data_IF_708035084547
#
_entry.id   IF_708035084547
#
_cell.length_a   1.000
_cell.length_b   1.000
_cell.length_c   1.000
_cell.angle_alpha   90.00
_cell.angle_beta   90.00
_cell.angle_gamma   90.00
#
_symmetry.space_group_name_H-M   'P 1'
#
loop_
_entity.id
_entity.type
_entity.pdbx_description
1 polymer ?
#
# COMPACT_ATOMS: atom_id res chain seq x y z
N UNK A 1 0.65 8.73 9.82
CA UNK A 1 1.55 8.80 8.73
C UNK A 1 3.02 9.41 9.69
N UNK A 2 2.79 10.25 10.58
CA UNK A 2 4.14 10.42 11.30
C UNK A 2 4.90 9.62 11.95
N UNK A 3 4.45 8.28 12.87
CA UNK A 3 5.53 7.10 13.22
C UNK A 3 5.93 6.37 12.38
N UNK A 4 5.29 6.34 11.30
CA UNK A 4 5.99 5.59 9.88
C UNK A 4 7.24 6.47 9.04
N UNK A 5 6.70 8.01 8.94
CA UNK A 5 8.26 8.81 9.06
C UNK A 5 9.16 8.56 9.50
N UNK A 6 8.82 8.80 11.21
CA UNK A 6 10.05 8.65 12.16
C UNK A 6 10.93 7.09 12.17
N UNK A 7 9.28 6.26 12.02
CA UNK A 7 10.25 4.88 11.80
C UNK A 7 11.35 4.67 10.22
N UNK A 8 11.21 5.13 9.58
CA UNK A 8 11.58 5.33 8.05
C UNK A 8 13.16 6.16 8.22
N UNK A 9 12.83 7.37 8.80
CA UNK A 9 14.19 7.88 9.41
C UNK A 9 15.25 6.98 9.96
N UNK A 10 14.72 6.49 11.20
CA UNK A 10 15.50 5.81 11.87
C UNK A 10 16.19 4.57 11.68
N UNK A 11 15.49 3.54 10.94
CA UNK A 11 15.64 2.69 10.42
C UNK A 11 16.33 2.53 9.13
N UNK A 12 16.50 3.70 8.10
CA UNK A 12 16.81 4.06 6.54
C UNK A 12 17.86 3.22 6.09
N UNK A 13 19.01 2.62 7.34
CA UNK A 13 20.15 2.01 7.37
C UNK A 13 20.21 0.77 6.82
N UNK A 14 19.08 0.21 7.30
CA UNK A 14 18.72 -1.44 7.94
C UNK A 14 17.95 -1.93 6.58
N UNK A 15 18.41 -2.91 6.25
CA UNK A 15 17.47 -3.60 4.64
C UNK A 15 16.22 -4.32 5.58
N UNK A 16 15.11 -3.95 5.41
CA UNK A 16 14.02 -4.33 5.98
C UNK A 16 12.33 -4.00 5.43
N UNK A 17 11.49 -4.75 5.62
CA UNK A 17 10.21 -4.64 5.66
C UNK A 17 9.45 -3.37 6.80
N UNK A 18 9.35 -1.79 6.40
CA UNK A 18 8.13 -1.28 6.89
C UNK A 18 7.06 -1.47 6.98
N UNK A 19 6.18 -1.75 7.83
CA UNK A 19 4.58 -1.82 7.43
C UNK A 19 3.69 -0.87 8.48
N UNK A 20 2.47 -0.50 8.03
CA UNK A 20 1.87 0.78 8.55
C UNK A 20 0.30 0.09 8.24
N UNK A 21 -0.43 0.12 9.25
CA UNK A 21 -2.01 -0.23 8.54
C UNK A 21 -2.70 0.79 9.37
N UNK A 22 -3.39 1.58 8.28
CA UNK A 22 -4.09 2.80 8.07
C UNK A 22 -5.67 2.39 8.57
N UNK A 23 -5.86 2.04 9.77
CA UNK A 23 -7.38 1.30 10.12
C UNK A 23 -8.61 2.31 9.81
N UNK A 24 -8.66 3.62 9.65
CA UNK A 24 -9.94 4.63 10.23
C UNK A 24 -10.49 4.61 8.86
N UNK A 25 -10.15 4.44 7.53
CA UNK A 25 -10.77 4.22 6.54
C UNK A 25 -12.07 2.82 6.22
N UNK A 26 -11.37 1.50 7.01
CA UNK A 26 -12.21 0.66 7.33
C UNK A 26 -13.55 0.98 8.93
N UNK A 27 -12.35 1.16 9.62
CA UNK A 27 -13.09 1.09 11.16
C UNK A 27 -14.13 2.39 11.43
N UNK A 28 -13.46 3.55 10.98
CA UNK A 28 -14.19 4.93 11.64
C UNK A 28 -15.05 5.12 10.42
N UNK A 29 -15.22 4.84 8.92
CA UNK A 29 -15.67 4.98 7.94
C UNK A 29 -16.06 3.86 7.05
N UNK A 30 -15.71 3.71 6.94
CA UNK A 30 -16.10 2.19 6.01
C UNK A 30 -17.55 1.50 7.03
N UNK A 31 -17.22 0.75 7.62
CA UNK A 31 -18.01 -0.05 8.73
C UNK A 31 -19.42 1.09 9.31
N UNK A 32 -18.86 2.53 9.36
CA UNK A 32 -20.08 3.36 9.42
C UNK A 32 -20.59 3.64 8.66
N UNK A 33 -20.47 3.50 7.41
CA UNK A 33 -21.02 4.07 6.15
C UNK A 33 -21.19 5.65 6.06
N UNK A 34 -20.45 6.89 6.45
CA UNK A 34 -20.03 7.86 6.69
C UNK A 34 -19.12 7.99 5.50
N UNK A 35 -19.66 8.60 4.07
CA UNK A 35 -18.94 8.44 2.99
C UNK A 35 -18.10 10.09 3.26
N UNK A 36 -18.42 10.76 3.74
CA UNK A 36 -17.71 11.91 3.85
C UNK A 36 -16.78 11.96 4.69
N UNK A 37 -16.99 11.01 6.06
CA UNK A 37 -15.64 11.03 6.44
C UNK A 37 -14.57 9.89 5.91
N UNK A 38 -14.97 9.38 4.92
CA UNK A 38 -14.19 8.68 4.38
C UNK A 38 -13.39 9.36 3.04
N UNK A 39 -14.09 10.13 2.66
CA UNK A 39 -13.62 10.98 1.71
C UNK A 39 -12.46 12.06 2.76
N UNK A 40 -12.92 13.00 3.33
CA UNK A 40 -11.71 13.79 3.93
C UNK A 40 -10.81 13.26 4.69
N UNK A 41 -10.83 11.27 5.17
CA UNK A 41 -9.45 10.84 5.93
C UNK A 41 -8.56 10.70 4.15
N UNK A 42 -9.12 10.42 3.15
CA UNK A 42 -8.49 9.76 1.63
C UNK A 42 -7.58 11.04 1.71
N UNK A 43 -8.28 12.58 1.73
CA UNK A 43 -7.61 13.75 1.44
C UNK A 43 -6.69 13.74 2.44
N UNK A 44 -6.90 13.79 3.43
CA UNK A 44 -5.66 13.76 4.53
C UNK A 44 -4.47 12.70 4.33
N UNK A 45 -4.81 11.94 3.77
CA UNK A 45 -4.02 10.53 3.81
C UNK A 45 -3.10 11.26 2.67
N UNK A 46 -3.65 11.68 1.60
CA UNK A 46 -3.55 12.39 0.45
C UNK A 46 -2.07 13.05 0.53
N UNK A 47 -2.40 14.19 1.49
CA UNK A 47 -1.32 15.61 1.62
C UNK A 47 -0.51 14.76 2.63
N UNK A 48 -0.57 14.11 3.46
CA UNK A 48 0.29 13.54 3.87
C UNK A 48 1.38 12.38 3.42
N UNK A 49 0.54 11.90 2.27
CA UNK A 49 1.38 11.35 1.22
C UNK A 49 2.39 11.72 0.73
N UNK A 50 2.30 13.14 0.38
CA UNK A 50 3.11 14.03 -0.76
C UNK A 50 4.40 14.27 -0.10
N UNK A 51 4.01 14.39 1.49
CA UNK A 51 5.10 14.56 2.18
C UNK A 51 6.47 13.03 1.99
N UNK A 52 5.40 12.14 2.32
CA UNK A 52 6.10 11.20 2.75
C UNK A 52 7.06 10.65 1.32
N UNK A 53 6.39 11.18 -0.06
CA UNK A 53 7.00 10.92 -1.08
C UNK A 53 7.91 11.75 -1.49
N UNK A 54 8.08 13.21 -0.95
CA UNK A 54 9.63 14.03 -0.86
C UNK A 54 10.61 13.33 -0.12
N UNK A 55 10.57 12.12 0.80
CA UNK A 55 11.69 11.29 1.87
C UNK A 55 12.48 10.01 1.37
N UNK A 56 11.78 9.23 0.23
CA UNK A 56 11.90 7.96 -0.39
C UNK A 56 13.39 8.36 -1.43
N UNK A 57 13.70 7.59 -0.95
CA UNK A 57 15.09 7.90 -1.49
C UNK A 57 15.36 6.47 -2.66
N UNK A 58 16.16 6.29 -3.52
CA UNK A 58 15.94 5.57 -4.67
C UNK A 58 16.37 4.16 -4.35
N UNK A 59 16.63 3.83 -2.86
CA UNK A 59 16.55 2.21 -2.74
C UNK A 59 15.87 1.91 -1.99
N UNK A 60 14.84 2.45 -1.71
CA UNK A 60 13.40 2.20 -1.33
C UNK A 60 12.64 2.08 -1.75
N UNK A 61 11.15 1.13 -1.58
CA UNK A 61 10.30 0.97 -2.31
C UNK A 61 8.81 0.93 -2.03
N UNK A 62 8.20 1.98 -2.09
CA UNK A 62 6.61 2.00 -1.09
C UNK A 62 5.89 1.69 -2.03
N UNK A 63 4.80 0.78 -1.43
CA UNK A 63 3.71 -0.09 -1.52
C UNK A 63 2.44 0.46 -1.16
N UNK A 64 1.53 0.96 -1.69
CA UNK A 64 0.68 1.21 -0.81
C UNK A 64 -1.14 0.26 -1.74
N UNK A 65 -1.44 -0.82 -0.64
CA UNK A 65 -2.79 -0.92 -1.22
C UNK A 65 -3.69 -0.96 -0.02
N UNK A 66 -4.62 -2.27 -0.11
CA UNK A 66 -5.70 -2.51 1.01
C UNK A 66 -5.70 -3.88 0.98
N UNK A 67 -6.36 -4.81 2.18
CA UNK A 67 -6.42 -5.92 2.77
C UNK A 67 -7.92 -6.27 2.34
N UNK A 68 -8.76 -5.52 1.63
CA UNK A 68 -10.13 -5.83 1.41
C UNK A 68 -10.59 -4.56 0.61
N UNK A 69 -11.99 -4.31 0.00
CA UNK A 69 -13.05 -3.61 0.16
C UNK A 69 -13.77 -3.16 1.02
N UNK A 70 -14.16 -1.99 0.95
CA UNK A 70 -15.25 -1.32 2.12
C UNK A 70 -15.71 -0.18 1.43
N UNK A 71 -16.92 -0.06 0.57
CA UNK A 71 -17.62 1.05 -0.25
C UNK A 71 -18.78 1.11 1.05
N UNK A 72 -18.54 2.99 1.48
CA UNK A 72 -18.88 2.97 2.32
C UNK A 72 -20.23 3.98 1.90
N UNK A 73 -20.66 3.98 0.87
CA UNK A 73 -22.29 3.83 -0.58
C UNK A 73 -22.86 2.42 -0.31
N UNK A 74 -22.15 1.64 0.13
CA UNK A 74 -23.26 0.25 0.23
C UNK A 74 -24.02 0.27 1.36
N UNK A 75 -24.98 -0.85 1.50
CA UNK A 75 -25.56 -1.53 2.89
C UNK A 75 -25.45 -2.14 3.21
N UNK A 76 -25.70 -1.61 4.53
CA UNK A 76 -25.37 -3.06 5.85
C UNK A 76 -24.28 -2.16 6.18
N UNK A 77 -23.31 -3.33 7.49
CA UNK A 77 -21.98 -2.44 7.67
C UNK A 77 -20.54 -3.50 7.15
N UNK A 78 -20.88 -4.73 6.59
CA UNK A 78 -20.09 -5.66 6.10
C UNK A 78 -19.56 -4.68 5.38
N UNK A 79 -17.78 -5.44 5.40
CA UNK A 79 -16.64 -5.51 3.99
C UNK A 79 -17.44 -5.88 2.38
N UNK A 80 -16.93 -5.22 1.72
CA UNK A 80 -17.38 -5.27 0.33
C UNK A 80 -16.89 -5.47 -0.72
N UNK A 81 -17.21 -5.85 -2.03
CA UNK A 81 -16.10 -7.00 -3.05
C UNK A 81 -16.01 -5.82 -3.77
N UNK A 82 -14.70 -4.85 -3.72
CA UNK A 82 -14.31 -3.91 -4.27
C UNK A 82 -12.92 -4.58 -4.63
N UNK A 83 -12.25 -4.11 -6.18
CA UNK A 83 -10.95 -4.14 -6.47
C UNK A 83 -10.41 -3.31 -5.75
N UNK A 84 -9.06 -3.50 -4.72
CA UNK A 84 -7.89 -2.61 -4.19
C UNK A 84 -7.04 -1.69 -4.91
N UNK A 85 -6.44 -0.79 -4.39
CA UNK A 85 -5.33 -0.42 -5.19
C UNK A 85 -4.16 -1.12 -5.01
N UNK A 86 -3.47 -1.48 -6.08
CA UNK A 86 -1.80 -1.35 -5.95
C UNK A 86 -1.16 -0.79 -6.93
N UNK A 87 -0.48 0.39 -5.78
CA UNK A 87 0.23 1.50 -5.90
C UNK A 87 1.76 1.51 -5.74
N UNK A 88 2.49 1.59 -6.74
CA UNK A 88 4.38 1.06 -5.92
C UNK A 88 5.03 2.42 -6.68
N UNK A 89 5.81 3.01 -5.83
CA UNK A 89 6.34 3.77 -5.99
C UNK A 89 7.89 3.74 -5.27
N UNK A 90 9.24 4.36 -6.27
CA UNK A 90 10.34 4.62 -5.90
C UNK A 90 11.23 5.62 -6.85
N UNK A 91 11.84 6.59 -6.51
CA UNK A 91 12.23 7.40 -7.06
C UNK A 91 13.45 6.96 -7.95
N UNK A 92 13.68 5.75 -7.98
CA UNK A 92 14.93 5.05 -9.22
C UNK A 92 13.86 4.70 -10.52
N UNK A 93 12.66 4.71 -10.38
CA UNK A 93 11.74 4.04 -11.62
C UNK A 93 11.64 5.13 -12.49
N UNK A 94 11.83 4.73 -13.48
CA UNK A 94 12.56 5.56 -15.08
C UNK A 94 10.95 5.81 -15.62
N UNK A 95 9.91 5.06 -15.61
CA UNK A 95 8.86 5.38 -16.44
C UNK A 95 7.32 4.18 -15.39
N UNK A 96 6.68 4.92 -15.66
CA UNK A 96 4.87 3.93 -15.37
C UNK A 96 5.14 3.52 -15.86
N UNK A 97 4.56 2.06 -15.10
CA UNK A 97 4.17 0.60 -15.63
C UNK A 97 2.97 0.52 -15.16
N UNK A 98 1.84 -0.38 -16.29
CA UNK A 98 0.83 -0.44 -15.78
C UNK A 98 0.75 -2.43 -15.27
N UNK A 99 0.85 -2.43 -14.14
CA UNK A 99 1.05 -4.09 -13.42
C UNK A 99 -0.10 -4.74 -13.95
N UNK A 100 -1.26 -3.89 -14.31
CA UNK A 100 -2.21 -4.91 -14.84
C UNK A 100 -3.36 -5.19 -13.40
N UNK A 101 -4.19 -6.51 -13.81
CA UNK A 101 -5.11 -6.68 -12.27
C UNK A 101 -4.05 -7.92 -12.02
N UNK A 102 -3.49 -7.71 -10.76
CA UNK A 102 -3.43 -9.11 -10.09
C UNK A 102 -4.33 -10.05 -9.39
N UNK A 103 -4.21 -11.50 -9.77
CA UNK A 103 -4.68 -12.56 -9.20
C UNK A 103 -5.35 -12.94 -7.45
N UNK A 104 -4.37 -12.20 -6.84
CA UNK A 104 -3.89 -12.87 -5.38
C UNK A 104 -2.79 -11.80 -4.92
N UNK A 105 -3.20 -11.31 -3.60
CA UNK A 105 -2.70 -10.88 -2.69
C UNK A 105 -0.97 -11.35 -2.37
N UNK A 106 -0.84 -12.62 -2.72
CA UNK A 106 0.58 -13.23 -2.44
C UNK A 106 1.31 -12.73 -3.91
N UNK A 107 1.22 -12.00 -4.76
CA UNK A 107 1.68 -11.68 -5.62
C UNK A 107 2.96 -10.28 -4.81
N UNK A 108 1.95 -9.99 -4.07
CA UNK A 108 2.56 -8.81 -3.53
C UNK A 108 3.82 -9.33 -2.48
N UNK A 109 2.66 -10.44 -1.51
CA UNK A 109 4.41 -11.41 -1.13
C UNK A 109 5.74 -11.59 -1.22
N UNK A 110 5.15 -12.58 -3.17
CA UNK A 110 6.03 -13.12 -3.61
C UNK A 110 7.31 -11.55 -4.05
N UNK A 111 6.33 -10.80 -4.20
CA UNK A 111 7.42 -9.43 -4.89
C UNK A 111 8.40 -8.84 -3.45
N UNK A 112 7.88 -9.04 -2.46
CA UNK A 112 8.52 -8.39 -1.43
C UNK A 112 9.64 -10.12 -1.16
N UNK A 113 9.52 -11.04 -0.75
CA UNK A 113 10.39 -11.83 -1.00
C UNK A 113 11.23 -11.80 -2.23
N UNK A 114 11.31 -12.02 -3.26
CA UNK A 114 11.94 -12.24 -4.18
C UNK A 114 12.95 -10.49 -4.22
N UNK A 115 12.51 -9.33 -3.55
CA UNK A 115 13.14 -8.01 -3.32
C UNK A 115 14.30 -8.44 -2.44
N UNK A 116 13.95 -9.35 -1.07
CA UNK A 116 14.93 -9.85 -0.22
C UNK A 116 15.72 -11.16 -0.52
N UNK A 117 15.33 -11.30 -1.87
CA UNK A 117 16.11 -12.40 -2.17
C UNK A 117 15.85 -13.91 -1.68
N UNK A 118 14.50 -13.90 -1.11
CA UNK A 118 13.53 -14.88 -0.32
C UNK A 118 13.19 -15.67 -1.18
N UNK A 119 13.43 -17.52 -0.49
CA UNK A 119 12.33 -18.30 -1.46
C UNK A 119 11.25 -18.83 -0.33
N UNK A 120 10.42 -19.57 -0.93
CA UNK A 120 9.66 -20.26 -0.07
C UNK A 120 7.93 -20.20 0.16
N UNK A 121 7.80 -19.50 -0.77
CA UNK A 121 5.99 -18.97 -0.77
C UNK A 121 5.76 -20.10 -2.43
N UNK A 122 4.63 -20.82 -1.96
CA UNK A 122 3.78 -21.66 -2.79
C UNK A 122 2.87 -20.75 -3.91
N UNK A 123 2.42 -19.78 -3.22
CA UNK A 123 1.79 -19.08 -4.63
C UNK A 123 2.01 -17.70 -4.79
N UNK A 124 0.94 -17.16 -5.42
CA UNK A 124 1.87 -15.35 -6.09
C UNK A 124 3.20 -15.59 -6.98
N UNK A 125 2.94 -14.62 -8.22
CA UNK A 125 3.96 -14.18 -8.53
C UNK A 125 4.39 -12.80 -8.66
N UNK A 126 5.90 -12.93 -8.38
CA UNK A 126 6.03 -11.31 -8.74
C UNK A 126 6.29 -10.32 -9.42
N UNK A 127 5.92 -9.53 -9.27
CA UNK A 127 6.13 -7.95 -10.29
C UNK A 127 7.08 -7.50 -10.51
N UNK A 128 8.42 -7.74 -9.62
CA UNK A 128 9.31 -6.95 -9.37
C UNK A 128 10.34 -6.68 -10.23
N UNK A 129 10.39 -7.65 -11.43
CA UNK A 129 10.92 -7.03 -12.85
C UNK A 129 10.31 -6.25 -13.79
N UNK A 130 8.82 -5.82 -13.24
CA UNK A 130 8.26 -5.00 -14.13
C UNK A 130 8.40 -3.88 -13.91
N UNK A 131 8.89 -3.59 -12.58
CA UNK A 131 9.41 -2.40 -12.31
C UNK A 131 10.54 -1.87 -11.99
N UNK A 132 11.64 -2.50 -13.27
CA UNK A 132 13.34 -2.10 -14.07
C UNK A 132 13.14 -1.93 -15.30
#
# INVERSE_FOLDING_TARGET
>A
MEALRTQLAAHRKDKGLLMANFVDFDSMYGHRRNVKGYADCLEAFDKELGQLLTEIHDDELLVITSDHGNDPTWHGTDHTRERVPLLVYSSALKASVDLGIRQTYADLGMTIMDNFGLTGLEFGTSFLSELR
#
